data_IF_220580700181
#
_entry.id   IF_220580700181
#
_cell.length_a   1.000
_cell.length_b   1.000
_cell.length_c   1.000
_cell.angle_alpha   90.00
_cell.angle_beta   90.00
_cell.angle_gamma   90.00
#
_symmetry.space_group_name_H-M   'P 1'
#
loop_
_entity.id
_entity.type
_entity.pdbx_description
1 polymer ?
#
# COMPACT_ATOMS: atom_id res chain seq x y z
N UNK A 1 15.78 12.21 -11.58
CA UNK A 1 14.52 12.87 -11.20
C UNK A 1 13.67 11.30 -11.36
N UNK A 2 12.85 11.22 -10.33
CA UNK A 2 12.28 9.63 -10.57
C UNK A 2 10.93 10.07 -11.22
N UNK A 3 10.85 9.43 -12.15
CA UNK A 3 9.40 8.91 -12.94
C UNK A 3 8.57 8.18 -12.58
N UNK A 4 7.41 8.27 -11.84
CA UNK A 4 6.69 7.38 -11.40
C UNK A 4 5.73 6.42 -13.03
N UNK A 5 5.66 5.18 -12.36
CA UNK A 5 4.53 4.46 -13.50
C UNK A 5 2.66 5.02 -13.25
N UNK A 6 2.14 5.00 -14.29
CA UNK A 6 1.04 5.33 -14.00
C UNK A 6 0.49 3.58 -13.76
N UNK A 7 0.77 3.05 -14.38
CA UNK A 7 0.35 1.38 -14.18
C UNK A 7 1.21 0.43 -14.74
N UNK A 8 1.33 -1.07 -14.08
CA UNK A 8 1.81 -2.04 -14.40
C UNK A 8 1.21 -2.38 -15.16
N UNK A 9 1.95 -2.73 -17.07
CA UNK A 9 1.59 -3.44 -18.15
C UNK A 9 2.22 -4.63 -17.98
N UNK A 10 2.99 -5.17 -17.91
CA UNK A 10 3.56 -7.14 -17.45
C UNK A 10 4.27 -6.94 -16.26
N UNK A 11 3.97 -8.47 -15.92
CA UNK A 11 4.52 -9.16 -15.22
C UNK A 11 5.05 -10.12 -15.29
N UNK A 12 6.49 -10.45 -15.46
CA UNK A 12 6.79 -11.77 -15.82
C UNK A 12 7.67 -12.39 -14.65
N UNK A 13 6.99 -14.02 -14.72
CA UNK A 13 7.91 -14.92 -13.29
C UNK A 13 9.18 -15.81 -14.15
N UNK A 14 10.07 -15.49 -13.86
CA UNK A 14 10.91 -17.18 -14.83
C UNK A 14 11.10 -18.29 -14.07
N UNK A 15 10.43 -18.67 -12.57
CA UNK A 15 10.30 -19.90 -12.55
C UNK A 15 9.35 -19.73 -11.05
N UNK A 16 8.61 -20.13 -11.20
CA UNK A 16 7.49 -20.91 -9.90
C UNK A 16 7.69 -22.50 -9.22
N UNK A 17 7.34 -22.48 -8.30
CA UNK A 17 7.91 -23.94 -7.78
C UNK A 17 8.91 -25.22 -8.16
N UNK A 18 9.94 -23.91 -7.43
CA UNK A 18 10.98 -24.81 -7.86
C UNK A 18 11.40 -25.24 -9.62
N UNK A 19 11.14 -24.10 -10.33
CA UNK A 19 11.30 -24.12 -12.25
C UNK A 19 10.35 -24.50 -12.66
N UNK A 20 9.06 -25.02 -12.02
CA UNK A 20 8.54 -25.71 -12.97
C UNK A 20 7.45 -25.01 -13.63
N UNK A 21 7.08 -23.47 -13.64
CA UNK A 21 6.68 -22.74 -14.37
C UNK A 21 7.01 -21.48 -14.33
N UNK A 22 6.66 -21.02 -15.60
CA UNK A 22 6.85 -19.50 -15.98
C UNK A 22 5.66 -18.85 -16.03
N UNK A 23 5.45 -17.70 -15.66
CA UNK A 23 4.41 -17.02 -15.93
C UNK A 23 4.69 -15.92 -16.87
N UNK A 24 3.93 -15.32 -17.55
CA UNK A 24 3.81 -13.82 -18.34
C UNK A 24 2.73 -12.83 -17.94
N UNK A 25 2.24 -12.47 -17.63
CA UNK A 25 0.88 -11.80 -17.09
C UNK A 25 1.06 -10.73 -17.53
N UNK A 26 -0.08 -10.50 -18.76
CA UNK A 26 -0.25 -9.02 -19.49
C UNK A 26 -1.25 -8.54 -18.08
N UNK A 27 -1.37 -7.24 -18.11
CA UNK A 27 -2.24 -6.80 -16.82
C UNK A 27 -2.85 -4.99 -17.73
N UNK A 28 -4.18 -5.21 -16.97
CA UNK A 28 -5.23 -4.37 -17.27
C UNK A 28 -5.01 -3.06 -16.56
N UNK A 29 -4.89 -1.77 -17.15
CA UNK A 29 -4.59 -0.36 -16.63
C UNK A 29 -5.63 -0.52 -14.96
N UNK A 30 -6.63 -0.97 -15.38
CA UNK A 30 -7.61 -1.09 -14.48
C UNK A 30 -8.00 -1.73 -13.50
N UNK A 31 -8.49 -2.60 -13.73
CA UNK A 31 -8.66 -3.99 -12.73
C UNK A 31 -8.07 -5.26 -13.27
N UNK A 32 -7.28 -6.52 -12.42
CA UNK A 32 -7.02 -7.60 -12.87
C UNK A 32 -7.63 -8.39 -11.38
N UNK A 33 -7.86 -9.32 -12.01
CA UNK A 33 -8.61 -10.59 -10.85
C UNK A 33 -7.68 -11.69 -11.00
N UNK A 34 -7.19 -12.17 -10.45
CA UNK A 34 -6.59 -13.49 -10.05
C UNK A 34 -7.40 -14.30 -9.04
N UNK A 35 -8.13 -15.03 -9.99
CA UNK A 35 -8.92 -16.46 -9.66
C UNK A 35 -8.46 -17.93 -9.70
N UNK A 36 -9.44 -18.73 -8.98
CA UNK A 36 -8.85 -20.13 -8.78
C UNK A 36 -9.14 -20.92 -7.78
N UNK A 37 -9.29 -21.83 -7.89
CA UNK A 37 -9.63 -23.12 -6.27
C UNK A 37 -8.56 -22.67 -5.22
N UNK A 38 -8.47 -23.05 -4.13
CA UNK A 38 -7.63 -22.88 -2.53
C UNK A 38 -6.31 -23.94 -3.35
N UNK A 39 -4.86 -23.39 -3.16
CA UNK A 39 -3.69 -24.08 -3.12
C UNK A 39 -3.38 -24.02 -4.67
N UNK A 40 -3.64 -23.44 -5.74
CA UNK A 40 -3.45 -23.27 -6.75
C UNK A 40 -2.18 -22.30 -6.78
N UNK A 41 -1.68 -21.89 -5.57
CA UNK A 41 -0.75 -21.35 -5.87
C UNK A 41 -0.87 -19.12 -5.58
N UNK A 42 -2.23 -18.62 -6.37
CA UNK A 42 -2.93 -16.96 -5.76
C UNK A 42 -2.06 -15.96 -5.13
N UNK A 43 -1.77 -16.63 -3.93
CA UNK A 43 -0.89 -16.07 -2.40
C UNK A 43 0.56 -15.97 -2.87
N UNK A 44 0.98 -17.38 -3.55
CA UNK A 44 2.63 -17.31 -4.02
C UNK A 44 3.06 -16.35 -4.86
N UNK A 45 2.33 -16.20 -6.04
CA UNK A 45 2.24 -15.37 -7.25
C UNK A 45 2.27 -13.90 -6.53
N UNK A 46 1.20 -13.75 -5.74
CA UNK A 46 0.85 -12.07 -5.35
C UNK A 46 2.18 -11.98 -4.35
N UNK A 47 3.23 -12.83 -3.52
CA UNK A 47 3.78 -12.37 -2.48
C UNK A 47 5.13 -12.76 -3.05
N UNK A 48 5.06 -13.22 -4.01
CA UNK A 48 6.67 -13.40 -5.15
C UNK A 48 6.77 -11.84 -5.89
N UNK A 49 5.31 -10.93 -6.47
CA UNK A 49 5.40 -9.96 -6.98
C UNK A 49 5.80 -9.13 -5.96
N UNK A 50 5.27 -8.91 -4.68
CA UNK A 50 5.46 -8.07 -3.97
C UNK A 50 6.60 -7.99 -3.58
N UNK A 51 7.39 -9.08 -3.19
CA UNK A 51 9.15 -9.06 -2.50
C UNK A 51 9.45 -8.75 -3.40
N UNK A 52 9.28 -8.61 -4.92
CA UNK A 52 10.16 -8.53 -6.12
C UNK A 52 10.61 -6.44 -6.00
N UNK A 53 8.77 -6.28 -5.29
CA UNK A 53 9.09 -4.42 -5.56
C UNK A 53 9.93 -4.19 -4.09
N UNK A 54 10.61 -3.02 -4.15
CA UNK A 54 11.57 -2.34 -3.20
C UNK A 54 10.35 -1.75 -2.70
N UNK A 55 10.70 -1.18 -0.56
CA UNK A 55 10.07 -0.78 -0.60
C UNK A 55 9.59 0.78 -0.82
N UNK A 56 10.43 1.10 -1.45
CA UNK A 56 10.50 2.74 -2.34
C UNK A 56 10.09 2.98 -3.22
N UNK A 57 9.48 1.37 -4.33
CA UNK A 57 8.29 1.31 -5.25
C UNK A 57 9.94 1.58 -6.75
N UNK A 58 11.11 1.29 -6.35
CA UNK A 58 11.95 1.00 -7.16
C UNK A 58 11.85 -0.04 -8.51
N UNK A 59 11.63 0.56 -9.47
CA UNK A 59 11.48 -0.49 -10.55
C UNK A 59 12.91 -0.87 -11.19
N UNK A 60 13.32 -0.44 -11.11
CA UNK A 60 14.95 -0.78 -11.48
C UNK A 60 15.83 -1.74 -10.31
N UNK A 61 15.49 -1.93 -9.45
CA UNK A 61 16.24 -2.74 -8.56
C UNK A 61 15.45 -3.43 -7.39
N UNK A 62 15.18 -4.99 -8.43
CA UNK A 62 14.35 -5.68 -7.82
C UNK A 62 14.73 -6.36 -6.79
N UNK A 63 14.29 -6.93 -5.58
CA UNK A 63 15.03 -7.45 -4.78
C UNK A 63 14.69 -9.30 -5.06
N UNK A 64 13.86 -9.37 -5.69
CA UNK A 64 14.20 -10.89 -5.65
C UNK A 64 14.83 -11.04 -7.28
N UNK A 65 15.39 -11.90 -7.54
CA UNK A 65 15.63 -12.52 -9.12
C UNK A 65 14.95 -13.29 -9.79
N UNK A 66 14.77 -12.95 -10.87
CA UNK A 66 13.51 -13.77 -11.78
C UNK A 66 12.42 -13.09 -11.73
N UNK A 67 11.92 -12.13 -11.04
CA UNK A 67 10.77 -11.09 -11.13
C UNK A 67 11.12 -10.01 -12.48
N UNK A 68 10.37 -9.77 -13.37
CA UNK A 68 10.42 -8.32 -14.33
C UNK A 68 9.51 -7.46 -14.24
N UNK A 69 9.42 -6.19 -13.82
CA UNK A 69 8.11 -5.59 -14.04
C UNK A 69 8.19 -4.56 -15.23
N UNK A 70 7.47 -4.47 -16.59
CA UNK A 70 7.06 -3.43 -17.08
C UNK A 70 5.56 -2.73 -16.56
N UNK A 71 6.45 -1.68 -16.81
CA UNK A 71 5.20 -0.30 -16.06
C UNK A 71 5.41 0.72 -17.59
N UNK A 72 4.49 1.47 -17.48
CA UNK A 72 3.89 2.52 -18.30
C UNK A 72 3.87 3.97 -17.45
N UNK A 73 4.48 4.97 -17.73
CA UNK A 73 5.25 5.07 -19.51
C UNK A 73 6.73 3.99 -19.26
N UNK A 74 6.81 3.36 -20.02
CA UNK A 74 9.01 2.78 -19.79
C UNK A 74 10.04 3.53 -19.48
N UNK A 75 9.77 5.04 -19.51
CA UNK A 75 10.56 5.61 -19.07
C UNK A 75 10.39 5.39 -17.35
N UNK A 76 9.76 5.29 -16.68
CA UNK A 76 9.08 4.91 -15.19
C UNK A 76 10.65 4.41 -14.48
N UNK A 77 10.38 5.10 -13.50
CA UNK A 77 11.74 4.85 -12.40
C UNK A 77 11.03 3.68 -11.30
N UNK A 78 10.00 4.31 -10.80
CA UNK A 78 9.15 4.25 -9.29
C UNK A 78 7.54 3.95 -9.77
N UNK A 79 6.97 2.72 -8.86
CA UNK A 79 6.01 2.95 -8.64
C UNK A 79 5.15 3.07 -7.47
N UNK A 80 4.17 3.91 -7.35
CA UNK A 80 3.62 3.51 -5.86
C UNK A 80 2.51 2.97 -5.77
N UNK A 81 2.66 2.01 -4.92
CA UNK A 81 1.60 1.03 -4.43
C UNK A 81 1.38 0.67 -3.09
N UNK A 82 0.25 -0.02 -2.92
CA UNK A 82 -0.16 -0.23 -1.49
C UNK A 82 -0.69 -1.09 -1.37
N UNK A 83 -0.96 -2.76 -0.24
CA UNK A 83 -1.12 -3.70 -0.19
C UNK A 83 -2.54 -3.75 0.99
N UNK A 84 -3.29 -4.48 0.57
CA UNK A 84 -4.03 -4.83 1.53
C UNK A 84 -4.08 -6.13 1.63
N UNK A 85 -3.65 -6.91 2.73
CA UNK A 85 -3.91 -8.34 2.66
C UNK A 85 -4.75 -8.95 3.93
N UNK A 86 -5.20 -10.18 3.30
CA UNK A 86 -6.26 -10.61 4.30
C UNK A 86 -5.72 -11.09 5.08
N UNK A 87 -6.54 -11.22 6.49
CA UNK A 87 -6.62 -10.81 8.02
C UNK A 87 -6.21 -12.40 8.35
N UNK A 88 -6.39 -13.53 7.62
CA UNK A 88 -5.71 -15.04 7.69
C UNK A 88 -4.27 -15.37 6.67
N UNK A 89 -3.66 -14.22 6.51
CA UNK A 89 -2.56 -14.27 5.98
C UNK A 89 -1.81 -14.53 6.80
N UNK A 90 -0.81 -15.60 7.77
CA UNK A 90 0.49 -15.47 8.45
C UNK A 90 1.74 -15.27 7.97
N UNK A 91 1.81 -13.75 7.85
CA UNK A 91 2.46 -12.95 6.97
C UNK A 91 3.78 -12.57 8.24
N UNK A 92 3.94 -12.06 9.53
CA UNK A 92 4.63 -12.09 10.26
C UNK A 92 5.26 -13.10 11.05
N UNK A 93 6.51 -13.05 11.26
CA UNK A 93 7.31 -13.85 12.11
C UNK A 93 6.91 -13.33 13.77
N UNK A 94 6.61 -14.14 14.33
CA UNK A 94 6.25 -13.25 15.99
C UNK A 94 6.67 -12.49 16.58
N UNK A 95 7.95 -12.88 16.45
CA UNK A 95 9.23 -12.35 16.87
C UNK A 95 9.65 -10.63 16.15
N UNK A 96 8.70 -10.56 14.70
CA UNK A 96 9.22 -9.15 14.39
C UNK A 96 7.52 -8.71 14.94
N UNK A 97 6.62 -8.98 15.46
CA UNK A 97 5.39 -8.77 16.35
C UNK A 97 5.39 -7.60 17.20
N UNK A 98 6.49 -8.45 18.69
CA UNK A 98 7.19 -8.61 19.47
C UNK A 98 7.65 -7.32 19.80
N UNK A 99 8.61 -7.15 18.99
CA UNK A 99 10.20 -5.94 18.75
C UNK A 99 9.09 -4.72 18.82
N UNK A 100 7.78 -4.66 18.02
CA UNK A 100 7.20 -3.71 17.73
C UNK A 100 6.63 -2.89 18.87
N UNK A 101 5.89 -3.71 19.08
CA UNK A 101 4.69 -3.43 20.94
C UNK A 101 4.52 -4.72 21.37
N UNK A 102 4.80 -4.97 22.64
CA UNK A 102 4.27 -5.96 23.54
C UNK A 102 2.48 -6.26 23.15
N UNK A 103 1.73 -4.85 23.04
CA UNK A 103 0.61 -5.01 22.81
C UNK A 103 -0.24 -5.95 21.84
N UNK A 104 0.55 -5.72 20.94
CA UNK A 104 0.38 -6.50 19.02
C UNK A 104 0.66 -8.02 19.80
N UNK A 105 -0.15 -8.84 19.75
CA UNK A 105 -0.33 -10.43 20.21
C UNK A 105 -1.34 -10.99 18.97
N UNK A 106 -1.46 -10.29 17.88
CA UNK A 106 -2.33 -10.45 16.60
C UNK A 106 -1.80 -10.15 15.54
N UNK A 107 -2.14 -11.00 13.87
CA UNK A 107 -1.75 -10.33 12.87
C UNK A 107 -2.40 -8.87 12.58
N UNK A 108 -4.22 -9.24 13.10
CA UNK A 108 -4.80 -8.04 12.98
C UNK A 108 -4.65 -6.48 13.82
N UNK A 109 -4.03 -6.94 14.97
CA UNK A 109 -3.80 -6.04 16.14
C UNK A 109 -2.36 -5.07 15.39
N UNK A 110 -1.18 -5.96 14.57
CA UNK A 110 -0.63 -5.25 13.74
C UNK A 110 -0.43 -4.34 13.07
N UNK A 111 -1.71 -4.86 12.31
CA UNK A 111 -2.10 -4.12 10.80
C UNK A 111 -2.96 -2.81 11.20
N UNK A 112 -3.53 -2.92 12.19
CA UNK A 112 -3.87 -1.75 13.33
C UNK A 112 -3.49 -0.90 13.55
N UNK A 113 -2.46 -1.22 14.09
CA UNK A 113 -1.50 -0.89 14.71
C UNK A 113 -0.37 -0.06 13.40
N UNK A 114 -0.45 -0.75 12.62
CA UNK A 114 0.18 0.27 10.83
C UNK A 114 -0.53 1.26 10.59
N UNK A 115 -1.89 0.93 10.59
CA UNK A 115 -2.82 1.64 9.73
C UNK A 115 -2.57 2.93 11.07
N UNK A 116 -3.22 2.92 12.30
CA UNK A 116 -3.35 4.01 12.80
C UNK A 116 -1.48 5.14 13.01
N UNK A 117 -0.11 4.51 12.71
CA UNK A 117 0.91 4.86 12.25
C UNK A 117 0.70 6.11 10.86
N UNK A 118 0.05 5.05 9.97
CA UNK A 118 0.03 5.75 8.61
C UNK A 118 -1.18 6.83 8.33
N UNK A 119 -2.32 7.00 9.54
CA UNK A 119 -3.08 7.71 9.32
C UNK A 119 -2.55 9.13 10.78
N UNK A 120 -2.06 8.58 11.27
CA UNK A 120 -0.95 9.36 11.58
C UNK A 120 0.27 10.81 11.18
N UNK A 121 0.69 9.92 10.22
CA UNK A 121 1.98 10.50 9.11
C UNK A 121 0.85 11.16 8.44
N UNK A 122 -0.13 11.11 7.86
CA UNK A 122 -1.17 11.67 7.43
C UNK A 122 -1.35 12.88 7.73
N UNK A 123 -2.32 13.24 8.77
CA UNK A 123 -2.43 13.81 9.20
C UNK A 123 -1.28 15.01 9.49
N UNK A 124 -0.02 14.30 10.12
CA UNK A 124 0.83 15.92 10.06
C UNK A 124 1.42 15.95 9.05
N UNK A 125 1.23 15.34 7.80
CA UNK A 125 1.95 15.43 6.63
C UNK A 125 0.69 16.67 6.03
N UNK A 126 -0.58 16.86 6.23
CA UNK A 126 -1.70 17.66 5.39
C UNK A 126 -1.64 18.62 6.55
N UNK A 127 -0.99 18.53 7.91
CA UNK A 127 -1.44 20.03 8.53
C UNK A 127 0.02 20.69 8.41
N UNK A 128 0.90 19.97 8.26
CA UNK A 128 2.65 20.93 7.89
C UNK A 128 1.93 21.44 6.62
N UNK A 129 1.41 20.94 5.53
CA UNK A 129 0.99 21.61 4.17
C UNK A 129 0.05 22.55 3.82
N UNK A 130 -0.88 22.81 5.02
CA UNK A 130 -2.07 23.90 5.43
C UNK A 130 -1.15 24.90 5.75
N UNK A 131 -0.19 24.65 6.58
CA UNK A 131 0.30 25.73 7.80
C UNK A 131 1.72 26.61 6.67
N UNK A 132 2.35 25.80 5.69
CA UNK A 132 3.09 26.22 5.03
C UNK A 132 2.41 27.10 3.42
N UNK A 133 0.79 26.29 3.03
CA UNK A 133 0.09 27.22 2.14
C UNK A 133 -0.24 29.04 2.51
N UNK A 134 -0.38 28.88 3.75
CA UNK A 134 -0.79 29.36 5.06
C UNK A 134 0.02 31.23 4.77
N UNK A 135 1.94 30.37 5.22
CA UNK A 135 2.49 31.39 5.13
C UNK A 135 3.01 31.39 3.80
N UNK A 136 2.59 31.20 2.84
CA UNK A 136 2.67 31.61 1.27
C UNK A 136 1.67 32.34 0.73
N UNK A 137 0.68 32.88 1.73
CA UNK A 137 -0.61 33.80 1.52
C UNK A 137 -1.67 32.95 0.39
N UNK A 138 -1.63 31.40 0.25
CA UNK A 138 -2.34 30.93 -0.03
C UNK A 138 -3.57 30.32 0.32
N UNK A 139 -4.34 31.09 0.69
CA UNK A 139 -5.34 30.63 1.60
C UNK A 139 -6.48 29.99 1.15
N UNK A 140 -6.58 30.03 -0.57
CA UNK A 140 -7.54 28.90 -1.32
C UNK A 140 -6.58 27.73 -1.76
N UNK A 141 -5.07 27.13 -1.33
CA UNK A 141 -5.13 26.23 -1.11
C UNK A 141 -4.85 25.24 -0.06
N UNK A 142 -4.63 26.32 1.25
CA UNK A 142 -5.05 25.91 2.61
C UNK A 142 -6.16 25.79 2.79
N UNK A 143 -7.17 25.81 1.91
CA UNK A 143 -8.66 25.54 2.48
C UNK A 143 -8.93 24.32 1.71
N UNK A 144 -8.77 24.20 0.90
CA UNK A 144 -8.64 23.03 -0.45
C UNK A 144 -7.89 21.60 0.64
N UNK A 145 -6.61 21.80 1.28
CA UNK A 145 -5.97 21.22 1.59
C UNK A 145 -6.62 20.25 2.81
N UNK A 146 -7.64 21.46 3.98
CA UNK A 146 -8.86 20.99 5.17
C UNK A 146 -9.88 20.47 4.45
N UNK A 147 -10.11 20.77 3.58
CA UNK A 147 -11.57 19.89 2.68
C UNK A 147 -11.33 18.52 2.64
N UNK A 148 -10.01 18.54 1.75
CA UNK A 148 -9.35 17.06 1.61
C UNK A 148 -9.07 16.36 3.04
N UNK A 149 -8.40 16.49 4.00
CA UNK A 149 -8.64 16.02 5.33
C UNK A 149 -10.09 15.92 5.88
N UNK A 150 -10.76 16.95 5.79
CA UNK A 150 -12.14 16.67 6.63
C UNK A 150 -13.16 15.15 5.81
N UNK A 151 -13.09 15.29 4.27
CA UNK A 151 -13.08 14.57 3.22
C UNK A 151 -12.52 13.00 3.77
N UNK A 152 -11.68 12.65 3.59
CA UNK A 152 -10.82 11.68 4.13
C UNK A 152 -11.74 10.94 5.64
N UNK A 153 -11.66 12.04 6.45
CA UNK A 153 -12.19 11.39 8.28
C UNK A 153 -13.59 11.11 7.26
N UNK A 154 -14.41 11.67 6.73
CA UNK A 154 -16.25 11.54 6.57
C UNK A 154 -16.21 10.30 5.95
N UNK A 155 -15.41 9.69 4.58
CA UNK A 155 -15.16 8.93 4.29
C UNK A 155 -15.03 7.60 5.05
N UNK A 156 -13.90 7.55 6.27
CA UNK A 156 -13.63 6.87 6.74
C UNK A 156 -14.94 6.21 8.10
N UNK A 157 -15.52 7.41 8.35
CA UNK A 157 -16.75 7.32 9.46
C UNK A 157 -18.08 6.85 8.84
N UNK A 158 -18.34 7.15 7.69
CA UNK A 158 -19.41 6.36 6.75
C UNK A 158 -19.46 4.70 6.56
N UNK A 159 -17.85 4.94 6.39
CA UNK A 159 -17.52 3.00 6.35
C UNK A 159 -17.31 2.50 7.03
N UNK A 160 -17.54 2.91 8.58
CA UNK A 160 -17.65 2.35 9.74
C UNK A 160 -19.06 2.83 10.93
N UNK A 161 -20.11 3.72 10.01
CA UNK A 161 -21.06 3.17 10.32
C UNK A 161 -21.91 2.72 10.59
N UNK A 162 -22.11 1.42 9.89
CA UNK A 162 -22.83 -0.05 10.33
C UNK A 162 -22.31 -0.47 11.64
N UNK A 163 -21.15 -0.43 11.95
CA UNK A 163 -20.49 -0.97 13.28
C UNK A 163 -20.60 0.05 14.85
N UNK A 164 -21.45 1.46 14.60
CA UNK A 164 -21.28 2.27 15.33
C UNK A 164 -19.87 3.03 15.65
N UNK A 165 -18.94 2.74 15.24
CA UNK A 165 -17.17 3.44 15.23
C UNK A 165 -17.03 4.38 14.71
N UNK A 166 -16.49 5.51 15.15
CA UNK A 166 -16.30 6.80 14.27
C UNK A 166 -14.56 6.66 14.85
N UNK A 167 -13.84 7.71 14.27
CA UNK A 167 -12.68 8.38 14.08
C UNK A 167 -12.78 9.28 15.11
N UNK A 168 -12.17 8.99 16.83
CA UNK A 168 -11.99 9.98 17.93
C UNK A 168 -11.39 11.06 17.65
N UNK A 169 -11.20 12.11 17.35
CA UNK A 169 -10.86 13.57 17.18
C UNK A 169 -10.25 13.96 18.62
N UNK A 170 -9.23 13.60 18.90
CA UNK A 170 -8.71 14.13 20.07
C UNK A 170 -8.31 15.81 19.48
N UNK A 171 -8.80 16.63 20.60
CA UNK A 171 -8.32 18.02 20.56
C UNK A 171 -7.34 17.63 21.53
N UNK A 172 -6.33 18.15 21.32
CA UNK A 172 -5.10 18.36 22.20
C UNK A 172 -4.63 19.61 22.12
#
# INVERSE_FOLDING_TARGET
MQKYAEYIKQIEIDSLWSGRKHIVWQLDPQVNILSGINGVGKSTILNKIFRSICTNGDLKNHLLKGVHITAEPESATHIRFDIIRSLDSPMLDVDTMNLVDSRITSALDFQLYHLQRKYLDYQVNIGNRIIEELQRGNAGAAQHLSEQKTRFQDIVDELFSETGKKIVRTEN
#
